data_IF_552798781978
#
_entry.id   IF_552798781978
#
_cell.length_a   1.000
_cell.length_b   1.000
_cell.length_c   1.000
_cell.angle_alpha   90.00
_cell.angle_beta   90.00
_cell.angle_gamma   90.00
#
_symmetry.space_group_name_H-M   'P 1'
#
loop_
_entity.id
_entity.type
_entity.pdbx_description
1 polymer ?
#
# COMPACT_ATOMS: atom_id res chain seq x y z
N UNK A 1 1.67 -27.34 -3.64
CA UNK A 1 1.55 -26.62 -2.89
C UNK A 1 -0.25 -26.36 -2.73
N UNK A 2 -0.67 -26.03 -1.74
CA UNK A 2 -2.41 -25.68 -1.94
C UNK A 2 -2.30 -24.20 -1.96
N UNK A 3 -3.00 -23.71 -2.84
CA UNK A 3 -3.27 -22.32 -3.21
C UNK A 3 -4.18 -21.49 -2.08
N UNK A 4 -4.97 -22.39 -1.24
CA UNK A 4 -5.68 -21.80 -0.57
C UNK A 4 -5.11 -21.31 0.90
N UNK A 5 -4.28 -21.46 1.27
CA UNK A 5 -3.31 -20.51 1.97
C UNK A 5 -2.73 -19.36 1.59
N UNK A 6 -3.25 -19.01 0.49
CA UNK A 6 -2.78 -18.04 -0.27
C UNK A 6 -4.38 -16.85 -0.73
N UNK A 7 -4.60 -15.57 0.40
CA UNK A 7 -6.07 -15.88 -0.33
C UNK A 7 -6.39 -15.16 -2.12
N UNK A 8 -5.23 -14.32 -2.54
CA UNK A 8 -5.34 -13.83 -3.74
C UNK A 8 -4.10 -14.91 -5.06
N UNK A 9 -3.95 -16.07 -4.46
CA UNK A 9 -3.05 -16.81 -5.28
C UNK A 9 -3.55 -17.40 -6.30
N UNK A 10 -3.83 -17.11 -7.15
CA UNK A 10 -4.00 -18.20 -8.36
C UNK A 10 -3.21 -19.22 -8.84
N UNK A 11 -2.25 -19.21 -8.74
CA UNK A 11 -1.35 -20.17 -9.31
C UNK A 11 0.39 -19.62 -8.32
N UNK A 12 0.77 -20.32 -7.68
CA UNK A 12 2.43 -20.08 -7.12
C UNK A 12 3.42 -20.98 -8.01
N UNK A 13 4.50 -19.86 -8.52
CA UNK A 13 5.21 -20.67 -9.85
C UNK A 13 6.75 -20.64 -8.55
N UNK A 14 7.10 -21.80 -8.66
CA UNK A 14 8.41 -22.25 -7.50
C UNK A 14 9.51 -22.73 -7.86
N UNK A 15 10.93 -22.69 -7.64
CA UNK A 15 12.06 -23.22 -8.07
C UNK A 15 11.96 -24.89 -7.83
N UNK A 16 12.99 -25.18 -8.54
CA UNK A 16 13.59 -27.08 -8.52
C UNK A 16 13.26 -27.15 -6.87
N UNK A 17 13.36 -26.65 -5.67
CA UNK A 17 13.74 -27.10 -4.53
C UNK A 17 12.45 -26.59 -3.44
N UNK A 18 11.04 -25.98 -4.77
CA UNK A 18 10.08 -26.04 -4.05
C UNK A 18 10.15 -24.69 -3.34
N UNK A 19 10.68 -23.66 -3.20
CA UNK A 19 10.42 -22.04 -3.02
C UNK A 19 9.83 -21.62 -3.48
N UNK A 20 8.59 -21.02 -3.43
CA UNK A 20 7.83 -19.66 -4.24
C UNK A 20 8.51 -18.39 -4.73
N UNK A 21 8.85 -18.52 -6.04
CA UNK A 21 9.61 -17.30 -6.77
C UNK A 21 8.30 -16.00 -7.48
N UNK A 22 7.11 -16.97 -8.17
CA UNK A 22 6.10 -15.72 -8.16
C UNK A 22 4.91 -16.55 -8.09
N UNK A 23 3.79 -15.11 -7.77
CA UNK A 23 2.71 -15.58 -7.68
C UNK A 23 2.03 -14.64 -8.93
N UNK A 24 1.44 -15.78 -9.19
CA UNK A 24 0.00 -14.81 -10.18
C UNK A 24 -1.22 -15.04 -9.72
N UNK A 25 -1.04 -13.48 -10.03
CA UNK A 25 -3.02 -12.99 -9.20
C UNK A 25 -3.55 -12.43 -10.19
N UNK A 26 -5.15 -12.46 -9.39
CA UNK A 26 -6.35 -11.69 -11.02
C UNK A 26 -6.01 -10.16 -10.78
N UNK A 27 -5.97 -9.65 -11.75
CA UNK A 27 -6.02 -8.33 -12.15
C UNK A 27 -6.39 -7.23 -11.12
N UNK A 28 -7.50 -7.76 -10.89
CA UNK A 28 -8.63 -7.27 -10.21
C UNK A 28 -7.73 -7.29 -8.83
N UNK A 29 -7.43 -8.38 -8.21
CA UNK A 29 -7.32 -8.59 -6.83
C UNK A 29 -5.84 -7.90 -6.34
N UNK A 30 -5.12 -8.09 -7.47
CA UNK A 30 -4.11 -6.92 -7.59
C UNK A 30 -4.67 -5.57 -6.97
N UNK A 31 -4.98 -4.93 -8.04
CA UNK A 31 -5.83 -3.31 -8.13
C UNK A 31 -6.39 -3.25 -6.29
N UNK A 32 -7.46 -3.75 -6.11
CA UNK A 32 -7.48 -4.22 -4.82
C UNK A 32 -5.93 -4.06 -3.55
N UNK A 33 -5.16 -5.04 -3.62
CA UNK A 33 -4.34 -5.00 -2.77
C UNK A 33 -3.31 -4.01 -3.06
N UNK A 34 -3.41 -2.54 -4.07
CA UNK A 34 -2.91 -1.71 -4.09
C UNK A 34 -3.64 -0.72 -3.67
N UNK A 35 -4.81 -0.34 -3.84
CA UNK A 35 -5.62 0.41 -2.89
C UNK A 35 -5.68 -0.01 -1.39
N UNK A 36 -5.33 -0.96 -1.10
CA UNK A 36 -5.15 -1.35 0.86
C UNK A 36 -3.93 -0.83 0.95
N UNK A 37 -2.99 -1.26 0.34
CA UNK A 37 -2.00 -0.16 0.86
C UNK A 37 -1.91 0.48 1.14
N UNK A 38 -2.44 1.59 -0.21
CA UNK A 38 -2.23 3.09 -0.22
C UNK A 38 -3.03 3.70 0.74
N UNK A 39 -4.17 3.22 0.76
CA UNK A 39 -5.12 3.82 2.54
C UNK A 39 -4.44 3.59 3.71
N UNK A 40 -3.72 2.74 3.76
CA UNK A 40 -2.93 2.25 4.82
C UNK A 40 -1.86 3.53 5.43
N UNK A 41 -1.42 3.56 4.15
CA UNK A 41 -0.01 4.74 3.91
C UNK A 41 -0.52 5.97 3.93
N UNK A 42 -1.98 6.22 3.25
CA UNK A 42 -2.59 7.44 3.96
C UNK A 42 -2.62 7.67 5.60
N UNK A 43 -3.39 6.46 6.09
CA UNK A 43 -3.62 6.85 7.52
C UNK A 43 -2.42 6.99 8.13
N UNK A 44 -1.24 6.79 8.03
CA UNK A 44 -0.07 6.40 8.69
C UNK A 44 0.57 7.91 8.77
N UNK A 45 0.23 8.49 7.37
CA UNK A 45 1.01 10.15 7.31
C UNK A 45 0.00 10.67 8.04
N UNK A 46 -1.32 10.29 7.83
CA UNK A 46 -2.38 12.16 8.63
C UNK A 46 -2.15 11.60 9.86
N UNK A 47 -1.81 9.94 10.80
CA UNK A 47 -1.27 9.84 11.97
C UNK A 47 -0.23 10.59 12.47
N UNK A 48 1.16 10.69 11.83
CA UNK A 48 2.73 11.11 11.86
C UNK A 48 1.90 13.07 12.11
N UNK A 49 1.25 13.82 11.06
CA UNK A 49 0.84 15.00 11.02
C UNK A 49 -0.23 15.15 12.34
N UNK A 50 -0.38 14.46 12.82
CA UNK A 50 -1.80 14.73 13.66
C UNK A 50 -1.38 15.66 14.88
N UNK A 51 -0.49 15.73 15.58
CA UNK A 51 -0.40 17.01 16.74
C UNK A 51 -0.13 18.20 16.18
N UNK A 52 0.37 18.28 14.96
CA UNK A 52 0.82 19.68 13.64
C UNK A 52 -0.35 20.54 13.84
N UNK A 53 0.12 21.93 14.05
CA UNK A 53 -0.97 22.94 14.28
C UNK A 53 -1.84 23.02 12.40
N UNK A 54 -3.02 22.88 12.56
CA UNK A 54 -3.73 23.29 11.01
C UNK A 54 -3.65 24.42 10.39
N UNK A 55 -3.61 24.33 9.22
CA UNK A 55 -3.01 26.08 8.49
C UNK A 55 -4.05 26.50 7.45
N UNK A 56 -4.94 27.31 7.56
CA UNK A 56 -5.57 27.64 6.80
C UNK A 56 -4.52 28.26 4.95
N UNK A 57 -5.91 28.07 3.93
CA UNK A 57 -4.85 27.87 2.71
C UNK A 57 -4.02 29.24 2.11
N UNK A 58 -3.82 30.28 2.92
CA UNK A 58 -3.48 31.33 3.29
C UNK A 58 -2.21 31.19 4.17
N UNK A 59 -2.14 30.43 4.84
CA UNK A 59 -1.10 30.15 5.77
C UNK A 59 -0.36 29.02 5.32
N UNK A 60 -1.13 28.17 4.90
CA UNK A 60 0.06 27.23 4.33
C UNK A 60 0.86 27.59 3.09
N UNK A 61 0.88 28.29 2.14
CA UNK A 61 1.02 28.95 1.21
C UNK A 61 2.08 29.96 1.49
N UNK A 62 1.87 31.03 2.44
CA UNK A 62 2.65 31.77 3.37
C UNK A 62 3.75 30.48 3.44
N UNK A 63 3.78 29.62 4.29
CA UNK A 63 4.82 28.70 4.78
C UNK A 63 5.44 28.20 3.70
N UNK A 64 4.73 27.13 3.21
CA UNK A 64 5.57 26.82 1.69
C UNK A 64 6.61 27.61 1.32
N UNK A 65 6.02 28.90 0.74
CA UNK A 65 7.46 29.73 0.12
C UNK A 65 8.35 30.18 1.23
N UNK A 66 8.49 29.66 2.80
CA UNK A 66 9.54 30.02 3.54
C UNK A 66 10.57 28.74 3.08
N UNK A 67 9.82 27.90 3.37
CA UNK A 67 10.57 26.45 3.08
C UNK A 67 11.81 26.34 1.68
#
# INVERSE_FOLDING_TARGET
>A
MKTNQYPFAEELITDTQGNIRKVIIDFQDYLRLLEVIEDEGLILAIKEVQQETPLNINEALAELERE
#
